data_IF_695748996216
#
_entry.id   IF_695748996216
#
_cell.length_a   1.000
_cell.length_b   1.000
_cell.length_c   1.000
_cell.angle_alpha   90.00
_cell.angle_beta   90.00
_cell.angle_gamma   90.00
#
_symmetry.space_group_name_H-M   'P 1'
#
loop_
_entity.id
_entity.type
_entity.pdbx_description
1 polymer ?
#
# COMPACT_ATOMS: atom_id res chain seq x y z
N UNK A 1 10.42 6.71 -20.47
CA UNK A 1 9.21 7.88 -19.76
C UNK A 1 8.61 7.04 -19.27
N UNK A 2 7.82 5.98 -19.61
CA UNK A 2 6.61 5.40 -18.77
C UNK A 2 6.94 4.67 -17.40
N UNK A 3 8.13 3.84 -18.02
CA UNK A 3 8.84 3.00 -16.84
C UNK A 3 9.23 4.00 -15.32
N UNK A 4 9.49 4.80 -15.75
CA UNK A 4 9.70 6.17 -14.50
C UNK A 4 8.19 6.15 -13.57
N UNK A 5 7.04 6.36 -14.26
CA UNK A 5 5.84 6.67 -13.91
C UNK A 5 5.28 5.46 -12.61
N UNK A 6 5.78 4.02 -12.90
CA UNK A 6 5.50 3.25 -12.00
C UNK A 6 6.11 2.91 -11.02
N UNK A 7 7.68 2.93 -11.12
CA UNK A 7 9.09 2.61 -10.64
C UNK A 7 9.25 4.15 -9.75
N UNK A 8 8.83 5.25 -9.93
CA UNK A 8 8.84 6.35 -8.91
C UNK A 8 8.28 6.09 -7.41
N UNK A 9 6.94 5.35 -7.95
CA UNK A 9 6.56 5.48 -6.05
C UNK A 9 7.23 4.24 -5.70
N UNK A 10 7.74 2.78 -5.95
CA UNK A 10 8.41 2.28 -5.22
C UNK A 10 9.93 3.04 -5.01
N UNK A 11 10.83 3.75 -5.59
CA UNK A 11 12.17 4.37 -5.19
C UNK A 11 11.44 5.24 -3.95
N UNK A 12 10.83 6.12 -4.09
CA UNK A 12 9.71 6.61 -3.50
C UNK A 12 9.38 6.43 -1.97
N UNK A 13 8.74 5.33 -1.55
CA UNK A 13 8.57 4.29 -0.87
C UNK A 13 9.78 3.75 0.24
N UNK A 14 11.01 3.10 -0.68
CA UNK A 14 11.83 2.31 -0.16
C UNK A 14 13.11 3.66 0.41
N UNK A 15 13.39 4.97 -0.31
CA UNK A 15 13.20 5.96 0.25
C UNK A 15 13.10 6.75 1.49
N UNK A 16 11.31 6.87 1.68
CA UNK A 16 10.92 7.11 2.81
C UNK A 16 11.15 6.14 4.13
N UNK A 17 10.73 4.85 3.81
CA UNK A 17 10.67 3.68 4.81
C UNK A 17 12.47 3.45 5.26
N UNK A 18 13.21 4.27 4.54
CA UNK A 18 14.80 3.71 4.91
C UNK A 18 14.94 4.96 5.78
N UNK A 19 14.75 6.27 5.46
CA UNK A 19 14.34 7.62 5.76
C UNK A 19 13.92 7.79 7.50
N UNK A 20 12.77 7.12 7.15
CA UNK A 20 11.52 7.21 8.88
C UNK A 20 12.50 6.09 9.82
N UNK A 21 13.26 5.02 8.96
CA UNK A 21 13.87 3.88 9.61
C UNK A 21 15.07 4.39 9.97
N UNK A 22 15.71 4.84 9.65
CA UNK A 22 17.21 5.83 10.09
C UNK A 22 16.68 6.70 11.25
N UNK A 23 15.83 7.44 11.42
CA UNK A 23 14.97 8.54 12.36
C UNK A 23 14.54 7.84 13.55
N UNK A 24 14.30 6.35 12.96
CA UNK A 24 13.09 6.00 14.31
C UNK A 24 11.68 7.24 14.21
N UNK A 25 10.93 7.34 13.16
CA UNK A 25 10.13 8.72 13.18
C UNK A 25 8.67 7.80 13.58
N UNK A 26 8.42 6.83 13.47
CA UNK A 26 6.77 6.26 14.37
C UNK A 26 7.28 5.85 16.23
N UNK A 27 8.70 6.06 16.10
CA UNK A 27 8.82 6.25 17.58
C UNK A 27 8.87 7.82 17.94
N UNK A 28 9.21 8.75 17.57
CA UNK A 28 9.01 9.91 17.94
C UNK A 28 8.41 10.65 17.89
N UNK A 29 7.01 10.26 17.25
CA UNK A 29 5.63 11.38 16.61
C UNK A 29 4.71 10.20 16.62
N UNK A 30 3.36 11.15 17.70
CA UNK A 30 2.14 10.32 17.73
C UNK A 30 1.54 9.53 16.24
N UNK A 31 1.60 8.39 16.25
CA UNK A 31 1.51 7.88 15.35
C UNK A 31 0.34 7.98 14.13
N UNK A 32 -1.08 8.63 14.60
CA UNK A 32 -2.20 9.00 14.07
C UNK A 32 -1.39 10.55 13.48
N UNK A 33 -0.87 11.29 13.73
CA UNK A 33 -0.45 12.61 13.07
C UNK A 33 0.78 12.56 11.99
N UNK A 34 1.50 11.23 12.44
CA UNK A 34 2.56 10.61 11.67
C UNK A 34 1.87 10.59 10.07
N UNK A 35 0.62 9.27 10.78
CA UNK A 35 -0.39 9.02 9.34
C UNK A 35 -1.09 9.95 8.38
N UNK A 36 -1.55 10.55 9.29
CA UNK A 36 -2.33 12.27 9.00
C UNK A 36 -1.53 12.87 7.92
N UNK A 37 -0.35 13.45 8.40
CA UNK A 37 0.41 13.96 7.58
C UNK A 37 0.66 13.63 6.63
N UNK A 38 1.39 12.21 6.65
CA UNK A 38 1.68 11.47 5.43
C UNK A 38 0.93 11.23 4.36
N UNK A 39 -0.16 10.37 4.95
CA UNK A 39 -1.70 10.67 3.82
C UNK A 39 -1.94 12.03 3.54
N UNK A 40 -1.70 13.25 3.71
CA UNK A 40 -1.92 14.32 3.21
C UNK A 40 -1.48 15.18 2.51
N UNK A 41 0.17 14.71 2.81
CA UNK A 41 1.53 14.75 1.98
C UNK A 41 1.10 13.94 0.31
N UNK A 42 0.55 12.96 0.58
CA UNK A 42 0.45 11.74 -0.46
C UNK A 42 -0.66 11.92 -1.40
N UNK A 43 -2.13 13.04 -0.93
CA UNK A 43 -3.08 13.14 -1.26
C UNK A 43 -2.54 14.47 -2.51
N UNK A 44 -2.07 15.62 -1.61
CA UNK A 44 -1.37 16.47 -2.50
C UNK A 44 -0.32 16.47 -3.23
N UNK A 45 0.30 15.34 -3.39
CA UNK A 45 1.63 14.78 -3.99
C UNK A 45 0.68 14.16 -5.95
N UNK A 46 -0.72 13.43 -5.67
CA UNK A 46 -1.00 12.73 -6.37
C UNK A 46 -2.06 13.38 -6.65
N UNK A 47 -2.66 14.77 -6.25
CA UNK A 47 -3.86 15.76 -7.12
C UNK A 47 -2.58 16.78 -7.47
N UNK A 48 -1.51 17.34 -7.47
CA UNK A 48 -0.72 17.87 -8.11
C UNK A 48 -0.42 17.38 -9.86
N UNK A 49 -0.91 16.17 -10.24
CA UNK A 49 -1.04 15.28 -11.14
C UNK A 49 -1.93 16.45 -12.02
N UNK A 50 -3.00 16.94 -11.72
CA UNK A 50 -3.95 17.05 -12.08
C UNK A 50 -3.40 18.25 -13.01
N UNK A 51 -2.70 19.36 -12.32
CA UNK A 51 -2.14 20.18 -13.01
C UNK A 51 -0.71 19.73 -14.67
N UNK A 52 -0.63 20.86 -15.51
CA UNK A 52 0.39 20.48 -16.43
C UNK A 52 1.75 20.38 -15.80
N UNK A 53 2.33 19.51 -14.89
CA UNK A 53 3.46 19.00 -15.04
C UNK A 53 4.43 18.62 -16.49
N UNK A 54 5.28 18.84 -16.32
CA UNK A 54 6.31 18.32 -17.35
C UNK A 54 7.14 16.88 -16.92
N UNK A 55 7.74 16.48 -17.80
CA UNK A 55 8.12 15.12 -16.96
C UNK A 55 8.65 14.69 -15.80
N UNK A 56 9.77 15.80 -15.83
CA UNK A 56 10.47 15.84 -14.34
C UNK A 56 9.35 15.85 -13.17
N UNK A 57 8.22 17.03 -13.30
CA UNK A 57 7.96 17.31 -12.18
C UNK A 57 6.52 16.17 -11.50
N UNK A 58 6.30 15.12 -12.64
CA UNK A 58 5.32 13.86 -12.87
C UNK A 58 6.08 13.18 -11.99
N UNK A 59 7.25 12.79 -12.30
CA UNK A 59 8.35 11.86 -11.17
C UNK A 59 8.72 12.11 -9.88
N UNK A 60 8.77 13.45 -9.67
CA UNK A 60 8.96 13.97 -8.39
C UNK A 60 7.60 13.83 -7.77
N UNK A 61 6.10 14.35 -8.17
CA UNK A 61 5.32 14.05 -7.55
C UNK A 61 4.88 12.29 -7.02
N UNK A 62 5.32 11.43 -8.09
CA UNK A 62 5.34 10.15 -7.93
C UNK A 62 6.27 9.71 -6.72
N UNK A 63 7.54 10.13 -6.94
CA UNK A 63 8.52 10.24 -5.81
C UNK A 63 8.03 10.32 -3.85
N UNK A 64 7.72 11.25 -4.63
CA UNK A 64 6.74 12.23 -2.67
C UNK A 64 5.70 11.49 -2.31
N UNK A 65 4.76 10.52 -3.88
CA UNK A 65 3.50 10.06 -3.13
C UNK A 65 3.73 8.78 -2.68
N UNK A 66 4.65 8.12 -3.14
CA UNK A 66 5.57 6.99 -2.41
C UNK A 66 5.93 6.95 -1.29
N UNK A 67 7.18 8.17 -0.97
CA UNK A 67 7.70 8.40 0.25
C UNK A 67 6.70 8.68 1.12
N UNK A 68 5.45 8.93 0.88
CA UNK A 68 4.33 9.63 1.82
C UNK A 68 3.62 8.23 2.51
N UNK A 69 3.44 7.61 1.35
CA UNK A 69 2.64 5.97 1.75
C UNK A 69 3.88 5.50 2.75
N UNK A 70 5.01 5.43 2.83
CA UNK A 70 6.02 4.45 3.59
C UNK A 70 5.92 5.44 5.21
N UNK A 71 4.88 6.37 5.24
CA UNK A 71 4.65 7.38 6.53
C UNK A 71 3.37 7.15 6.72
N UNK A 72 2.25 6.02 6.02
CA UNK A 72 0.84 5.67 6.49
C UNK A 72 1.21 3.36 6.87
N UNK A 73 1.97 2.98 6.31
CA UNK A 73 1.40 1.38 6.11
C UNK A 73 2.52 1.09 6.97
N UNK A 74 3.64 0.80 7.45
CA UNK A 74 4.20 0.44 8.65
C UNK A 74 3.48 1.42 10.12
N UNK A 75 3.33 2.37 10.01
CA UNK A 75 2.76 2.85 10.86
C UNK A 75 1.49 2.44 11.43
N UNK A 76 0.39 2.17 10.70
CA UNK A 76 -0.65 1.23 10.79
C UNK A 76 -0.71 0.27 10.92
N UNK A 77 0.01 -0.57 10.64
CA UNK A 77 0.61 -2.20 11.17
C UNK A 77 0.81 -1.89 12.61
N UNK A 78 2.29 -1.22 12.78
CA UNK A 78 2.34 -0.87 14.22
C UNK A 78 1.08 -0.46 14.99
N UNK A 79 0.34 0.57 14.50
CA UNK A 79 -0.94 0.77 15.25
C UNK A 79 -2.07 -0.21 16.08
N UNK A 80 -2.62 -0.84 15.03
CA UNK A 80 -2.84 -2.06 14.96
C UNK A 80 -2.61 -3.06 15.90
N UNK A 81 -1.20 -3.22 15.63
CA UNK A 81 -0.59 -4.00 16.96
C UNK A 81 -1.01 -3.80 17.97
N UNK A 82 -0.63 -2.37 18.41
CA UNK A 82 -0.76 -1.63 19.77
C UNK A 82 -2.42 -2.36 20.31
N UNK A 83 -3.37 -2.64 19.96
CA UNK A 83 -4.55 -2.77 20.21
C UNK A 83 -4.82 -4.30 20.45
N UNK A 84 -4.13 -5.46 20.03
CA UNK A 84 -3.87 -6.93 19.91
C UNK A 84 -2.71 -7.30 20.69
N UNK A 85 -3.03 -8.20 21.57
CA UNK A 85 -2.30 -9.50 21.80
C UNK A 85 -2.72 -10.60 21.49
N UNK A 86 -3.69 -11.08 21.37
CA UNK A 86 -4.06 -12.15 21.04
C UNK A 86 -5.05 -12.15 19.40
N UNK A 87 -4.80 -12.75 18.65
CA UNK A 87 -5.46 -12.57 16.98
C UNK A 87 -4.93 -11.91 16.30
N UNK A 88 -3.45 -11.64 16.84
CA UNK A 88 -2.99 -10.39 16.08
C UNK A 88 -2.68 -10.58 14.55
N UNK A 89 -2.43 -12.51 13.99
CA UNK A 89 -3.02 -12.46 12.82
C UNK A 89 -3.79 -12.24 11.77
N UNK A 90 -5.40 -12.35 12.07
CA UNK A 90 -6.14 -11.52 11.45
C UNK A 90 -6.14 -9.69 12.06
N UNK A 91 -5.96 -9.91 12.88
CA UNK A 91 -6.05 -7.73 12.77
C UNK A 91 -5.44 -7.34 11.52
N UNK A 92 -4.01 -7.83 11.56
CA UNK A 92 -3.24 -7.44 10.66
C UNK A 92 -3.45 -7.88 8.95
N UNK A 93 -4.03 -9.13 9.02
CA UNK A 93 -4.75 -9.75 7.78
C UNK A 93 -5.81 -8.91 7.25
N UNK A 94 -6.67 -7.81 8.33
CA UNK A 94 -7.49 -7.58 7.76
C UNK A 94 -7.08 -5.92 7.31
N UNK A 95 -6.16 -5.09 7.88
CA UNK A 95 -5.29 -3.80 7.57
C UNK A 95 -4.69 -4.08 6.29
N UNK A 96 -3.77 -5.68 5.89
CA UNK A 96 -3.36 -6.17 4.22
C UNK A 96 -4.53 -6.17 3.43
N UNK A 97 -5.27 -6.56 4.26
CA UNK A 97 -7.01 -6.87 3.29
C UNK A 97 -8.01 -5.63 2.79
N UNK A 98 -7.48 -4.48 3.65
CA UNK A 98 -8.11 -3.32 3.22
C UNK A 98 -7.52 -2.38 2.57
N UNK A 99 -6.00 -2.52 2.60
CA UNK A 99 -5.03 -2.02 1.82
C UNK A 99 -5.55 -2.53 0.45
N UNK A 100 -5.18 -3.95 0.19
CA UNK A 100 -5.67 -4.81 -1.48
C UNK A 100 -6.92 -4.24 -1.85
N UNK A 101 -7.73 -3.81 -1.14
CA UNK A 101 -9.44 -3.40 -1.65
C UNK A 101 -8.90 -1.88 -2.12
N UNK A 102 -8.34 -0.79 -1.13
CA UNK A 102 -7.77 0.30 -1.62
C UNK A 102 -6.69 0.10 -2.98
N UNK A 103 -5.74 -0.32 -2.74
CA UNK A 103 -5.09 -0.81 -4.41
C UNK A 103 -6.08 -1.13 -5.65
N UNK A 104 -7.03 -1.74 -4.95
CA UNK A 104 -8.04 -2.09 -6.17
C UNK A 104 -9.10 -0.85 -6.56
N UNK A 105 -9.23 0.19 -5.75
CA UNK A 105 -9.87 1.25 -6.36
C UNK A 105 -10.11 1.77 -7.16
N UNK A 106 -8.70 2.35 -8.01
CA UNK A 106 -8.40 3.16 -9.17
C UNK A 106 -8.95 2.10 -10.10
N UNK A 107 -9.34 1.25 -10.21
CA UNK A 107 -10.12 0.17 -11.43
C UNK A 107 -11.39 0.69 -11.14
N UNK A 108 -11.77 0.68 -9.85
CA UNK A 108 -13.60 0.98 -9.76
C UNK A 108 -13.66 2.16 -10.27
N UNK A 109 -12.74 2.79 -9.92
CA UNK A 109 -12.92 4.79 -10.13
C UNK A 109 -12.91 4.57 -11.74
N UNK A 110 -11.70 3.83 -12.51
CA UNK A 110 -11.62 3.89 -14.17
C UNK A 110 -13.13 3.48 -14.37
N UNK A 111 -13.88 2.41 -14.03
CA UNK A 111 -15.10 1.21 -14.24
C UNK A 111 -15.85 2.37 -14.29
N UNK A 112 -16.67 3.14 -13.44
CA UNK A 112 -17.61 3.92 -13.19
C UNK A 112 -17.27 5.54 -13.57
N UNK A 113 -16.12 6.13 -13.38
CA UNK A 113 -16.50 7.45 -13.49
C UNK A 113 -15.85 7.86 -15.04
N UNK A 114 -14.66 7.03 -15.98
CA UNK A 114 -14.63 7.28 -17.02
C UNK A 114 -13.15 5.92 -17.51
N UNK A 115 -13.74 5.32 -18.90
CA UNK A 115 -12.60 4.44 -18.93
C UNK A 115 -11.24 5.48 -19.63
N UNK A 116 -11.61 6.76 -20.28
CA UNK A 116 -10.46 6.86 -20.80
C UNK A 116 -9.63 8.00 -20.25
N UNK A 117 -10.60 8.78 -19.72
CA UNK A 117 -9.70 10.27 -18.62
C UNK A 117 -9.23 9.92 -17.38
N UNK A 118 -7.80 9.89 -17.15
CA UNK A 118 -6.67 9.43 -15.28
C UNK A 118 -7.79 10.43 -14.92
N UNK A 119 -8.02 11.86 -15.09
CA UNK A 119 -7.81 12.79 -14.18
C UNK A 119 -9.32 12.92 -13.38
N UNK A 120 -10.60 12.26 -13.80
CA UNK A 120 -11.14 11.65 -12.56
C UNK A 120 -10.64 10.56 -11.50
N UNK A 121 -9.98 10.30 -12.00
CA UNK A 121 -9.70 8.70 -11.23
C UNK A 121 -8.38 9.24 -10.01
N UNK A 122 -7.75 10.14 -10.35
CA UNK A 122 -6.40 11.03 -9.73
C UNK A 122 -6.97 11.81 -8.92
N UNK A 123 -8.79 12.50 -8.69
CA UNK A 123 -9.13 13.27 -8.26
C UNK A 123 -9.69 12.53 -7.34
N UNK A 124 -10.47 11.80 -7.60
CA UNK A 124 -11.25 10.43 -6.58
C UNK A 124 -10.23 9.89 -5.79
N UNK A 125 -8.93 8.99 -6.17
CA UNK A 125 -8.12 8.62 -5.39
C UNK A 125 -7.90 9.61 -4.37
N UNK A 126 -7.22 11.21 -4.68
CA UNK A 126 -6.81 12.32 -4.16
C UNK A 126 -7.81 12.63 -2.72
N UNK A 127 -8.93 12.37 -3.30
CA UNK A 127 -10.09 12.89 -1.97
C UNK A 127 -10.37 12.02 -0.86
N UNK A 128 -10.38 10.26 -1.62
CA UNK A 128 -10.48 9.13 -0.59
C UNK A 128 -8.87 8.99 0.44
N UNK A 129 -8.15 9.18 0.03
CA UNK A 129 -6.64 9.57 0.57
C UNK A 129 -6.97 11.21 1.72
N UNK A 130 -7.46 12.09 1.09
CA UNK A 130 -7.83 13.43 2.18
C UNK A 130 -8.49 12.81 3.70
N UNK A 131 -9.58 12.24 3.01
CA UNK A 131 -10.64 11.87 3.77
C UNK A 131 -9.83 10.47 4.52
N UNK A 132 -9.34 9.53 4.31
CA UNK A 132 -8.36 8.65 5.21
C UNK A 132 -7.47 9.79 6.22
N UNK A 133 -6.70 10.60 5.41
CA UNK A 133 -5.66 11.45 6.72
C UNK A 133 -6.69 12.23 7.89
N UNK A 134 -8.00 12.63 7.35
CA UNK A 134 -8.79 13.23 8.38
C UNK A 134 -9.40 11.93 9.38
N UNK A 135 -9.68 10.91 8.93
CA UNK A 135 -9.74 9.70 9.78
C UNK A 135 -9.06 9.51 10.67
N UNK A 136 -7.54 9.55 10.05
CA UNK A 136 -6.50 8.74 11.26
C UNK A 136 -6.28 10.43 12.02
N UNK A 137 -6.51 11.82 11.71
CA UNK A 137 -6.46 12.60 12.43
C UNK A 137 -7.21 12.64 13.66
N UNK A 138 -8.46 12.43 13.86
CA UNK A 138 -9.52 12.59 14.79
C UNK A 138 -10.00 11.14 15.08
N UNK A 139 -9.97 10.04 14.26
CA UNK A 139 -10.36 8.79 14.81
C UNK A 139 -9.05 7.72 15.37
N UNK A 140 -7.77 7.94 14.73
CA UNK A 140 -6.73 6.96 15.17
C UNK A 140 -6.09 7.09 16.75
N UNK A 141 -6.22 6.08 17.11
CA UNK A 141 -5.53 5.79 18.69
C UNK A 141 -4.68 4.79 18.86
N UNK A 142 -3.78 4.92 19.45
CA UNK A 142 -2.87 3.98 20.10
C UNK A 142 -3.58 3.02 21.17
N UNK A 143 -3.44 2.01 21.26
CA UNK A 143 -4.07 0.78 21.85
C UNK A 143 -3.51 0.70 23.26
N UNK A 144 -4.04 -0.20 24.01
CA UNK A 144 -3.97 -0.13 25.73
C UNK A 144 -2.49 -1.16 25.37
N UNK A 145 -1.86 -1.63 24.39
CA UNK A 145 -0.28 -2.48 24.28
C UNK A 145 0.55 -1.64 23.85
N UNK A 146 0.85 -0.39 23.85
CA UNK A 146 2.22 0.47 23.07
C UNK A 146 3.26 -0.69 23.02
N UNK A 147 4.13 -0.63 22.31
CA UNK A 147 5.49 -1.23 21.85
C UNK A 147 6.81 -0.51 22.50
N UNK A 148 7.33 -1.11 22.99
CA UNK A 148 8.72 0.19 23.41
C UNK A 148 9.14 0.43 22.55
N UNK A 149 9.76 1.82 22.55
CA UNK A 149 11.03 2.02 21.75
C UNK A 149 12.12 1.08 21.02
N UNK A 150 12.01 1.15 19.94
CA UNK A 150 12.86 0.34 19.26
C UNK A 150 14.13 1.08 19.09
N UNK A 151 15.49 0.54 19.44
CA UNK A 151 16.37 1.23 19.00
C UNK A 151 17.00 0.59 17.68
N UNK A 152 17.32 1.49 16.69
CA UNK A 152 17.85 1.28 15.50
C UNK A 152 19.54 0.56 15.60
N UNK A 153 19.34 -0.74 15.45
CA UNK A 153 21.34 -1.64 15.82
C UNK A 153 21.36 -1.94 14.22
N UNK A 154 22.00 -1.19 13.74
CA UNK A 154 22.63 -1.85 12.07
C UNK A 154 23.38 -2.72 12.32
N UNK A 155 23.77 -3.37 12.95
CA UNK A 155 24.77 -4.64 13.68
C UNK A 155 22.93 -6.04 12.99
N UNK A 156 22.16 -5.44 13.19
CA UNK A 156 21.29 -6.93 12.99
C UNK A 156 21.15 -6.55 11.47
N UNK A 157 21.22 -5.95 10.94
CA UNK A 157 20.84 -5.92 9.31
C UNK A 157 21.87 -7.28 8.78
N UNK A 158 22.39 -7.38 9.35
CA UNK A 158 23.53 -8.82 8.47
C UNK A 158 22.50 -10.03 9.27
N UNK A 159 22.19 -10.01 10.35
CA UNK A 159 21.23 -11.36 10.84
C UNK A 159 20.47 -11.76 10.05
N UNK A 160 19.75 -11.03 9.32
CA UNK A 160 18.65 -11.83 8.22
C UNK A 160 18.99 -12.67 7.19
N UNK A 161 20.53 -12.58 6.52
CA UNK A 161 21.32 -13.16 5.59
C UNK A 161 22.21 -14.30 6.53
N UNK A 162 21.92 -13.99 7.51
CA UNK A 162 22.85 -15.61 8.74
C UNK A 162 22.01 -16.58 8.95
N UNK A 163 20.77 -15.96 9.74
CA UNK A 163 19.85 -17.21 9.96
C UNK A 163 18.66 -17.50 8.76
N UNK A 164 18.97 -18.76 9.04
CA UNK A 164 18.53 -19.59 7.84
C UNK A 164 16.82 -19.14 7.51
N UNK A 165 16.06 -19.56 8.54
CA UNK A 165 14.54 -19.66 8.91
C UNK A 165 14.33 -17.70 8.25
N UNK A 166 15.29 -17.11 8.95
CA UNK A 166 14.96 -15.34 8.72
C UNK A 166 15.14 -14.74 6.88
N UNK A 167 15.64 -15.78 6.42
CA UNK A 167 16.43 -15.64 4.96
C UNK A 167 14.74 -16.42 4.31
N UNK A 168 14.72 -17.68 4.56
CA UNK A 168 13.85 -18.44 3.50
C UNK A 168 12.07 -17.60 3.77
N UNK A 169 11.91 -17.41 5.09
CA UNK A 169 10.51 -16.16 4.57
C UNK A 169 11.12 -14.77 3.82
N UNK A 170 12.00 -14.58 3.96
CA UNK A 170 12.18 -13.50 2.92
C UNK A 170 12.22 -13.50 1.66
N UNK A 171 12.84 -14.87 1.19
CA UNK A 171 12.82 -14.95 -0.24
C UNK A 171 11.45 -15.45 -0.35
N UNK A 172 10.79 -16.26 0.37
CA UNK A 172 9.30 -16.59 -0.07
C UNK A 172 8.57 -15.33 0.02
N UNK A 173 8.95 -14.20 0.54
CA UNK A 173 7.96 -12.75 0.64
C UNK A 173 8.32 -11.98 -0.59
N UNK A 174 9.56 -12.47 -1.07
CA UNK A 174 10.37 -11.39 -2.30
C UNK A 174 9.44 -12.01 -3.41
N UNK A 175 9.64 -13.64 -3.52
CA UNK A 175 8.71 -14.13 -4.82
C UNK A 175 7.22 -13.87 -4.99
N UNK A 176 6.41 -13.77 -3.66
CA UNK A 176 5.26 -13.54 -3.10
C UNK A 176 5.16 -12.11 -3.92
N UNK A 177 5.97 -11.16 -3.45
CA UNK A 177 5.60 -9.73 -4.05
C UNK A 177 6.01 -9.46 -5.35
N UNK A 178 6.93 -10.54 -6.15
CA UNK A 178 7.49 -10.65 -7.16
C UNK A 178 6.03 -11.14 -8.15
N UNK A 179 5.22 -11.87 -7.86
CA UNK A 179 4.39 -12.29 -8.76
C UNK A 179 3.00 -11.41 -8.25
N UNK A 180 2.47 -10.99 -7.36
CA UNK A 180 1.70 -10.34 -7.19
C UNK A 180 1.56 -8.58 -7.46
N UNK A 181 3.09 -8.32 -7.68
CA UNK A 181 3.10 -6.50 -8.44
C UNK A 181 3.01 -7.23 -9.99
N UNK A 182 3.88 -8.36 -10.47
CA UNK A 182 4.14 -8.40 -12.02
C UNK A 182 2.06 -8.90 -12.58
N UNK A 183 1.21 -8.99 -11.25
CA UNK A 183 0.11 -9.58 -11.84
C UNK A 183 -0.66 -8.29 -11.97
N UNK A 184 -0.57 -7.49 -11.02
CA UNK A 184 -1.40 -6.41 -10.53
C UNK A 184 -1.08 -5.20 -12.00
N UNK A 185 0.39 -5.34 -12.51
CA UNK A 185 1.06 -3.81 -13.11
C UNK A 185 0.42 -4.58 -14.55
N UNK A 186 0.08 -5.92 -15.30
CA UNK A 186 -0.65 -6.69 -16.41
C UNK A 186 -1.94 -7.00 -16.38
N UNK A 187 -2.67 -7.04 -15.07
CA UNK A 187 -3.92 -7.50 -15.16
C UNK A 187 -5.18 -7.36 -16.02
N UNK A 188 -5.00 -5.30 -15.81
CA UNK A 188 -6.13 -4.71 -16.78
C UNK A 188 -5.29 -4.52 -18.52
N UNK A 189 -4.58 -4.54 -19.34
CA UNK A 189 -3.80 -4.70 -19.79
C UNK A 189 -4.33 -6.10 -20.58
N UNK A 190 -3.99 -6.97 -19.99
CA UNK A 190 -4.16 -8.58 -20.35
C UNK A 190 -5.68 -8.44 -20.55
N UNK A 191 -6.63 -8.34 -19.60
CA UNK A 191 -8.08 -8.34 -19.65
C UNK A 191 -9.33 -6.81 -20.70
N UNK A 192 -8.40 -5.90 -20.81
CA UNK A 192 -8.88 -5.21 -21.80
C UNK A 192 -8.36 -5.68 -23.29
N UNK A 193 -7.34 -5.81 -23.45
CA UNK A 193 -6.99 -7.02 -24.51
C UNK A 193 -7.57 -8.46 -25.10
N UNK A 194 -7.92 -8.95 -24.11
CA UNK A 194 -9.03 -10.11 -24.04
C UNK A 194 -9.98 -9.57 -24.24
N UNK A 195 -11.19 -8.90 -23.90
CA UNK A 195 -12.42 -8.54 -23.93
C UNK A 195 -12.76 -8.40 -25.61
N UNK A 196 -11.15 -6.99 -26.52
CA UNK A 196 -11.03 -5.90 -27.44
C UNK A 196 -10.63 -7.98 -28.31
N UNK A 197 -10.33 -8.71 -27.70
CA UNK A 197 -10.05 -9.85 -29.29
C UNK A 197 -10.94 -10.23 -29.17
N UNK A 198 -12.04 -10.76 -28.56
CA UNK A 198 -12.98 -11.97 -28.67
C UNK A 198 -14.45 -11.22 -28.45
N UNK A 199 -14.42 -9.33 -28.65
CA UNK A 199 -15.52 -8.68 -28.87
C UNK A 199 -16.88 -8.99 -27.69
N UNK A 200 -15.94 -9.71 -26.20
CA UNK A 200 -16.76 -9.33 -25.49
C UNK A 200 -16.76 -8.29 -24.25
N UNK A 201 -17.96 -7.72 -24.18
CA UNK A 201 -17.66 -6.68 -22.86
C UNK A 201 -16.99 -5.26 -23.09
N UNK A 202 -16.76 -4.45 -22.55
CA UNK A 202 -16.20 -2.83 -22.53
C UNK A 202 -14.91 -2.82 -21.87
N UNK A 203 -14.34 -1.63 -21.87
CA UNK A 203 -13.07 -0.87 -21.19
C UNK A 203 -13.42 -0.90 -19.50
N UNK A 204 -14.86 -0.93 -19.52
CA UNK A 204 -15.46 -0.12 -17.91
C UNK A 204 -15.66 -1.66 -17.12
N UNK A 205 -16.17 -2.44 -18.40
CA UNK A 205 -16.13 -4.07 -17.89
C UNK A 205 -14.48 -4.64 -17.41
N UNK A 206 -13.93 -4.63 -18.04
CA UNK A 206 -12.33 -4.93 -17.95
C UNK A 206 -11.91 -4.20 -16.57
N UNK A 207 -12.38 -2.53 -17.04
CA UNK A 207 -11.77 -2.23 -15.20
C UNK A 207 -12.31 -2.77 -14.08
N UNK A 208 -13.06 -3.24 -13.96
CA UNK A 208 -14.71 -3.95 -13.06
C UNK A 208 -14.14 -5.25 -12.31
N UNK A 209 -13.66 -5.87 -13.52
CA UNK A 209 -12.94 -7.53 -13.99
C UNK A 209 -11.75 -7.37 -13.20
N UNK A 210 -10.96 -6.25 -13.46
CA UNK A 210 -9.56 -5.99 -12.62
C UNK A 210 -10.03 -5.70 -11.41
N UNK A 211 -10.67 -5.10 -10.70
CA UNK A 211 -11.13 -4.63 -9.50
C UNK A 211 -11.29 -5.81 -8.65
N UNK A 212 -12.53 -6.65 -9.31
CA UNK A 212 -12.93 -7.81 -8.49
C UNK A 212 -11.62 -8.78 -8.64
N UNK A 213 -11.16 -9.05 -9.15
CA UNK A 213 -9.91 -9.77 -9.22
C UNK A 213 -8.76 -9.54 -8.08
N UNK A 214 -8.22 -8.03 -8.15
CA UNK A 214 -7.23 -7.69 -7.16
C UNK A 214 -7.86 -7.51 -5.97
N UNK A 215 -9.39 -7.07 -5.66
CA UNK A 215 -9.84 -7.05 -4.09
C UNK A 215 -10.29 -8.43 -3.68
N UNK A 216 -10.50 -9.30 -4.27
CA UNK A 216 -10.62 -10.84 -3.96
C UNK A 216 -9.17 -11.43 -3.11
N UNK A 217 -7.99 -10.53 -3.33
CA UNK A 217 -6.92 -10.86 -2.24
C UNK A 217 -7.53 -10.74 -0.68
N UNK A 218 -8.35 -10.03 -0.56
CA UNK A 218 -8.65 -9.50 0.96
C UNK A 218 -9.31 -10.91 1.71
N UNK A 219 -9.54 -12.25 0.68
CA UNK A 219 -9.83 -13.11 1.03
C UNK A 219 -8.88 -14.00 1.71
N UNK A 220 -7.89 -14.06 0.80
CA UNK A 220 -6.14 -14.30 1.32
C UNK A 220 -5.89 -14.07 2.78
N UNK A 221 -5.96 -12.83 2.60
CA UNK A 221 -5.37 -11.79 3.63
C UNK A 221 -5.92 -12.29 4.87
N UNK A 222 -7.38 -12.15 4.61
CA UNK A 222 -8.43 -12.68 6.40
C UNK A 222 -7.69 -14.12 6.69
N UNK A 223 -7.83 -15.09 5.74
CA UNK A 223 -8.04 -16.33 5.92
C UNK A 223 -6.38 -16.62 6.29
N UNK A 224 -5.47 -16.22 5.40
CA UNK A 224 -4.03 -16.53 5.84
C UNK A 224 -3.75 -15.50 7.35
N UNK A 225 -4.33 -14.47 8.48
CA UNK A 225 -4.09 -13.64 9.35
C UNK A 225 -4.85 -14.57 10.28
N UNK A 226 -6.00 -15.57 9.99
CA UNK A 226 -6.81 -16.37 11.09
C UNK A 226 -6.10 -17.44 10.90
N UNK A 227 -5.08 -18.08 9.72
CA UNK A 227 -4.50 -19.08 9.91
C UNK A 227 -3.34 -19.01 10.93
N UNK A 228 -2.70 -18.02 10.48
CA UNK A 228 -1.53 -17.64 11.36
C UNK A 228 -1.76 -17.66 13.02
N UNK A 229 -3.09 -17.21 13.12
CA UNK A 229 -3.33 -16.95 14.63
C UNK A 229 -3.04 -18.68 15.12
N UNK A 230 -3.56 -19.60 14.71
CA UNK A 230 -4.22 -20.95 14.66
C UNK A 230 -2.55 -22.14 14.80
N UNK A 231 -2.34 -22.18 13.58
CA UNK A 231 -0.88 -23.18 13.24
C UNK A 231 0.33 -21.83 13.54
N UNK A 232 1.01 -22.63 14.53
CA UNK A 232 2.35 -22.59 14.76
C UNK A 232 2.51 -21.67 16.16
N UNK A 233 1.85 -21.48 17.21
CA UNK A 233 1.93 -20.43 18.41
C UNK A 233 2.00 -21.69 19.58
N UNK A 234 2.76 -23.16 18.91
CA UNK A 234 2.55 -24.00 19.78
C UNK A 234 4.17 -24.15 20.22
#
# INVERSE_FOLDING_TARGET
GEAWLTNGVQVGFVIGALGASLVNLPDLVRLSRLMAAAAFVAALANASLLFHLGPGGVIAARIVTGAALAGVYPPALKLVATWFTRDRGLALGAVIGALTIGSALPHLFRAVLTALDWRPVVAAASLATTVGALLFLLFAREGPYPFGKAVFEPSRIGQVFRERPLLLANLGYLGHMWELYAMWAWLLAYTRSAFEAQAIGSAAAASLSTFFVVASGIIGCLLGGYLSDRIGRT
#
